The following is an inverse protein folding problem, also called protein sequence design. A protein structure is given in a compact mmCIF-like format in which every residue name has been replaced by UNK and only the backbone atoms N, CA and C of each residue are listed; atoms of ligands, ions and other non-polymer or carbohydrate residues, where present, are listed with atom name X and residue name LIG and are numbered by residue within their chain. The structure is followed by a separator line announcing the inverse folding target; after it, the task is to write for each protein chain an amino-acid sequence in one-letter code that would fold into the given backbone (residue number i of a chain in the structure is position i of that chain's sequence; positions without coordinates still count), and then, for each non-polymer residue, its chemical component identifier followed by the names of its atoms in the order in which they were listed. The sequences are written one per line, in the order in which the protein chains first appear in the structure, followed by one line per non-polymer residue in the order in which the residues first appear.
data_IF_649111140053
#
_entry.id   IF_649111140053
#
_cell.length_a   1.000
_cell.length_b   1.000
_cell.length_c   1.000
_cell.angle_alpha   90.00
_cell.angle_beta   90.00
_cell.angle_gamma   90.00
#
_symmetry.space_group_name_H-M   'P 1'
#
loop_
_entity.id
_entity.type
_entity.pdbx_description
1 polymer ?
#
# COMPACT_ATOMS: atom_id res chain seq x y z
N UNK A 1 -4.18 35.22 56.94
CA UNK A 1 -5.28 34.16 56.71
C UNK A 1 -5.40 34.02 55.32
N UNK A 2 -5.05 35.12 54.48
CA UNK A 2 -5.04 35.28 53.24
C UNK A 2 -3.90 34.71 52.34
N UNK A 3 -2.87 34.15 52.80
CA UNK A 3 -2.19 33.93 52.09
C UNK A 3 -1.49 32.46 52.16
N UNK A 4 -2.37 31.67 53.23
CA UNK A 4 -2.36 30.42 52.85
C UNK A 4 -3.10 30.02 51.99
N UNK A 5 -4.72 30.14 51.89
CA UNK A 5 -5.62 29.88 50.71
C UNK A 5 -4.83 29.84 49.25
N UNK A 6 -4.17 30.76 48.87
CA UNK A 6 -3.88 31.05 47.92
C UNK A 6 -2.47 30.30 47.44
N UNK A 7 -1.68 29.67 48.85
CA UNK A 7 -0.54 28.47 48.42
C UNK A 7 -1.02 27.17 48.22
N UNK A 8 -2.53 26.54 48.58
CA UNK A 8 -3.08 25.54 48.83
C UNK A 8 -3.69 25.29 47.46
N UNK A 9 -4.11 26.27 46.75
CA UNK A 9 -4.59 26.58 45.73
C UNK A 9 -3.44 26.36 44.65
N UNK A 10 -2.42 26.90 45.13
CA UNK A 10 -1.39 26.74 43.65
C UNK A 10 -1.08 25.28 43.76
N UNK A 11 -0.97 24.82 44.76
CA UNK A 11 -0.11 23.31 45.11
C UNK A 11 -1.58 22.16 44.63
N UNK A 12 -2.75 22.40 44.44
CA UNK A 12 -3.77 21.69 44.47
C UNK A 12 -3.71 21.88 42.56
N UNK A 13 -3.40 23.13 41.63
CA UNK A 13 -3.71 23.24 40.29
C UNK A 13 -2.18 22.51 39.47
N UNK A 14 -1.05 22.34 40.43
CA UNK A 14 0.05 21.50 39.87
C UNK A 14 -0.36 20.03 40.25
N UNK A 15 -1.35 19.36 40.57
CA UNK A 15 -1.15 17.79 40.70
C UNK A 15 -2.05 17.57 39.76
N UNK A 16 -2.80 18.34 39.00
CA UNK A 16 -3.68 18.14 37.73
C UNK A 16 -2.88 18.32 36.38
N UNK A 17 -2.10 18.58 36.77
CA UNK A 17 -0.84 18.71 35.41
C UNK A 17 -0.25 17.21 34.54
N UNK A 18 -0.24 16.06 35.27
CA UNK A 18 0.53 15.35 35.68
C UNK A 18 -0.55 13.92 34.73
N UNK A 19 -1.39 13.88 33.65
CA UNK A 19 -2.12 13.08 33.31
C UNK A 19 -2.38 12.95 31.88
N UNK A 20 -1.29 12.87 30.96
CA UNK A 20 -1.42 12.41 29.65
C UNK A 20 -0.50 12.27 29.25
N UNK A 21 0.34 10.81 29.83
CA UNK A 21 1.27 10.01 29.58
C UNK A 21 0.49 8.96 28.18
N UNK A 22 0.78 9.78 27.12
CA UNK A 22 0.89 8.88 25.91
C UNK A 22 1.88 7.95 26.43
N UNK A 23 1.42 7.07 26.42
CA UNK A 23 1.94 5.39 26.64
C UNK A 23 2.58 5.61 25.50
N UNK A 24 3.93 5.95 24.63
CA UNK A 24 4.58 5.70 23.91
C UNK A 24 4.44 4.08 23.59
N UNK A 25 3.78 3.39 22.63
CA UNK A 25 3.98 1.93 22.50
C UNK A 25 5.34 2.02 21.70
N UNK A 26 6.29 1.65 22.55
CA UNK A 26 8.00 1.31 21.75
C UNK A 26 7.46 0.53 20.50
N UNK A 27 7.86 1.18 19.16
CA UNK A 27 7.99 0.23 18.07
C UNK A 27 8.80 -0.60 17.84
N UNK A 28 9.61 -0.73 19.53
CA UNK A 28 11.11 -1.39 18.69
C UNK A 28 11.24 -2.75 19.45
N UNK A 29 10.03 -3.52 19.45
CA UNK A 29 10.07 -5.21 19.74
C UNK A 29 10.54 -5.99 18.89
N UNK A 30 11.66 -5.89 18.18
CA UNK A 30 12.39 -6.76 17.38
C UNK A 30 12.72 -7.77 18.17
N UNK A 31 11.74 -8.68 19.38
CA UNK A 31 11.76 -9.70 20.03
C UNK A 31 12.49 -10.53 19.18
N UNK A 32 13.76 -11.08 19.76
CA UNK A 32 15.00 -12.64 19.84
C UNK A 32 13.53 -13.53 19.56
N UNK A 33 13.74 -14.42 18.04
CA UNK A 33 12.63 -15.25 18.19
C UNK A 33 12.88 -16.72 19.42
N UNK A 34 13.98 -16.24 19.77
CA UNK A 34 14.85 -17.68 21.04
C UNK A 34 13.41 -17.32 21.97
N UNK A 35 13.07 -16.13 22.42
CA UNK A 35 12.19 -15.93 23.39
C UNK A 35 10.72 -16.09 23.32
N UNK A 36 10.27 -16.20 21.71
CA UNK A 36 8.93 -15.63 21.60
C UNK A 36 8.02 -17.40 21.77
N UNK A 37 6.63 -16.98 22.14
CA UNK A 37 5.59 -18.18 21.91
C UNK A 37 5.18 -18.39 20.47
N UNK A 38 5.06 -17.30 20.18
CA UNK A 38 5.01 -17.01 18.46
C UNK A 38 5.55 -16.39 17.37
N UNK A 39 5.92 -17.52 16.62
CA UNK A 39 6.88 -17.32 15.46
C UNK A 39 6.06 -17.06 14.02
N UNK A 40 6.09 -16.11 13.41
CA UNK A 40 5.47 -15.78 12.06
C UNK A 40 6.74 -15.67 11.47
N UNK A 41 6.88 -16.94 9.97
CA UNK A 41 7.37 -16.76 8.55
C UNK A 41 6.61 -16.20 7.47
N UNK A 42 6.53 -14.87 7.08
CA UNK A 42 6.28 -14.77 5.64
C UNK A 42 6.41 -14.82 4.88
N UNK A 43 6.02 -15.25 3.54
CA UNK A 43 6.15 -15.42 2.29
C UNK A 43 5.07 -14.96 1.48
N UNK A 44 4.81 -14.36 0.35
CA UNK A 44 4.01 -13.81 -0.76
C UNK A 44 3.56 -14.67 -1.69
N UNK A 45 2.10 -14.86 -1.48
CA UNK A 45 1.78 -15.91 -2.71
C UNK A 45 1.46 -15.24 -4.31
N UNK A 46 2.17 -16.23 -5.02
CA UNK A 46 2.18 -15.34 -5.88
C UNK A 46 0.92 -16.40 -7.13
N UNK A 47 -0.06 -15.55 -7.48
CA UNK A 47 -1.05 -16.25 -7.97
C UNK A 47 -0.25 -16.71 -9.76
N UNK A 48 -0.12 -17.48 -10.49
CA UNK A 48 0.31 -17.75 -11.36
C UNK A 48 -0.73 -18.39 -12.21
N UNK A 49 -1.22 -17.65 -13.82
CA UNK A 49 -2.65 -18.25 -13.80
C UNK A 49 -2.90 -19.59 -14.18
N UNK A 50 -1.43 -20.24 -14.67
CA UNK A 50 -1.37 -21.67 -14.82
C UNK A 50 -0.16 -22.33 -14.46
N UNK A 51 -0.51 -22.59 -13.38
CA UNK A 51 0.43 -24.69 -12.91
C UNK A 51 1.73 -24.18 -12.09
N UNK A 52 2.07 -23.39 -11.84
CA UNK A 52 3.13 -23.64 -11.38
C UNK A 52 2.96 -22.39 -9.68
N UNK A 53 3.05 -22.66 -8.47
CA UNK A 53 2.75 -21.66 -7.44
C UNK A 53 4.42 -21.57 -7.30
N UNK A 54 4.65 -20.26 -7.36
CA UNK A 54 5.67 -19.44 -6.60
C UNK A 54 5.44 -19.21 -5.53
N UNK A 55 6.28 -19.37 -4.18
CA UNK A 55 6.57 -18.58 -3.01
C UNK A 55 7.59 -17.75 -3.03
N UNK A 56 7.42 -16.26 -3.30
CA UNK A 56 8.41 -15.47 -2.84
C UNK A 56 8.86 -15.31 -1.19
N UNK A 57 9.80 -14.66 -0.85
CA UNK A 57 10.73 -14.08 -0.06
C UNK A 57 10.12 -12.80 -0.01
N UNK A 58 9.75 -12.12 1.08
CA UNK A 58 9.39 -10.88 1.28
C UNK A 58 9.69 -9.70 1.15
N UNK A 59 11.13 -9.94 1.55
CA UNK A 59 12.40 -9.39 1.21
C UNK A 59 12.40 -8.97 -0.24
N UNK A 60 12.35 -10.10 -1.32
CA UNK A 60 12.78 -9.42 -2.68
C UNK A 60 11.43 -8.14 -3.21
N UNK A 61 10.35 -7.96 -2.65
CA UNK A 61 9.48 -7.28 -2.90
C UNK A 61 9.33 -5.95 -2.03
N UNK A 62 9.23 -6.03 -0.66
CA UNK A 62 8.65 -5.27 0.64
C UNK A 62 10.04 -4.28 1.17
N UNK A 63 9.82 -3.51 1.76
CA UNK A 63 10.67 -2.63 2.87
C UNK A 63 10.45 -2.40 3.78
N UNK A 64 9.12 -3.08 3.90
CA UNK A 64 8.18 -2.19 5.55
C UNK A 64 7.37 -3.74 5.60
N UNK A 65 7.11 -3.89 6.95
CA UNK A 65 6.19 -4.67 7.53
C UNK A 65 5.83 -4.21 8.65
N UNK A 66 4.48 -4.43 8.74
CA UNK A 66 3.71 -3.84 10.07
C UNK A 66 2.16 -4.89 10.16
N UNK A 67 2.67 -5.07 11.42
CA UNK A 67 1.70 -6.13 12.34
C UNK A 67 0.78 -5.73 13.52
N UNK A 68 -0.11 -6.08 13.49
CA UNK A 68 -1.23 -6.24 14.33
C UNK A 68 -1.64 -6.76 14.97
N UNK A 69 -1.95 -7.29 16.10
CA UNK A 69 -3.01 -8.36 16.66
C UNK A 69 -3.70 -7.82 17.42
N UNK A 70 -5.12 -8.26 17.76
CA UNK A 70 -5.87 -7.92 17.89
C UNK A 70 -7.24 -9.44 18.60
N UNK A 71 -7.08 -8.56 19.88
CA UNK A 71 -8.41 -9.86 20.50
C UNK A 71 -9.62 -8.96 21.22
N UNK A 72 -10.96 -9.40 20.46
CA UNK A 72 -12.23 -8.67 20.86
C UNK A 72 -11.76 -6.99 20.69
N UNK A 73 -11.72 -7.40 19.36
CA UNK A 73 -11.52 -5.91 18.39
C UNK A 73 -10.75 -4.58 18.90
N UNK A 74 -10.27 -5.28 20.12
CA UNK A 74 -9.03 -4.50 20.63
C UNK A 74 -7.78 -4.39 20.26
N UNK A 75 -7.22 -3.58 19.64
CA UNK A 75 -5.56 -3.82 19.90
C UNK A 75 -4.85 -4.17 20.62
N UNK A 76 -3.79 -5.03 20.88
CA UNK A 76 -3.22 -5.91 21.60
C UNK A 76 -1.66 -5.67 21.92
N UNK A 77 -0.91 -5.63 20.46
CA UNK A 77 0.28 -5.70 20.36
C UNK A 77 0.66 -5.50 18.73
N UNK A 78 1.08 -4.38 18.61
CA UNK A 78 2.26 -4.35 17.35
C UNK A 78 3.72 -4.67 17.38
N UNK A 79 4.41 -5.08 15.60
CA UNK A 79 5.76 -5.52 15.36
C UNK A 79 5.46 -4.87 14.03
N UNK A 80 6.75 -3.91 13.62
CA UNK A 80 7.30 -3.44 12.55
C UNK A 80 8.52 -3.82 12.57
N UNK A 81 9.13 -3.87 11.09
CA UNK A 81 10.16 -4.34 10.52
C UNK A 81 10.19 -3.37 9.41
N UNK A 82 11.25 -3.50 9.03
CA UNK A 82 12.24 -2.73 7.81
C UNK A 82 13.09 -3.96 7.58
N UNK A 83 13.54 -2.92 5.95
CA UNK A 83 14.28 -3.95 5.02
C UNK A 83 16.19 -2.97 6.06
N UNK A 84 16.90 -4.57 6.05
CA UNK A 84 17.78 -4.33 6.88
C UNK A 84 17.72 -4.69 8.15
N UNK A 85 16.71 -5.23 8.81
CA UNK A 85 16.56 -6.25 9.86
C UNK A 85 17.14 -7.11 9.62
N UNK A 86 17.85 -7.70 10.83
CA UNK A 86 18.46 -9.37 10.65
C UNK A 86 17.22 -10.29 10.14
N UNK A 87 16.28 -10.18 10.38
CA UNK A 87 15.14 -11.32 10.84
C UNK A 87 13.93 -10.70 9.79
N UNK A 88 14.37 -9.61 9.07
CA UNK A 88 13.21 -9.90 8.41
C UNK A 88 12.43 -10.44 7.57
N UNK A 89 11.02 -10.27 7.94
CA UNK A 89 10.07 -11.40 7.17
C UNK A 89 9.70 -12.65 8.30
N UNK A 90 10.65 -12.64 9.31
CA UNK A 90 10.49 -13.90 10.23
C UNK A 90 10.25 -12.91 11.71
N UNK A 91 9.03 -13.14 12.56
CA UNK A 91 8.42 -11.90 13.50
C UNK A 91 8.56 -13.71 14.64
N UNK A 92 9.02 -12.70 15.94
CA UNK A 92 8.91 -13.27 16.86
C UNK A 92 8.58 -12.52 17.80
N UNK A 93 7.06 -12.94 18.07
CA UNK A 93 6.09 -12.27 19.37
C UNK A 93 5.59 -13.46 21.02
N UNK A 94 5.91 -12.76 21.68
CA UNK A 94 5.05 -13.05 22.97
C UNK A 94 3.48 -12.37 23.27
N UNK A 95 2.83 -13.15 23.62
CA UNK A 95 1.34 -13.06 23.45
C UNK A 95 0.74 -14.27 24.69
N UNK A 96 -0.12 -13.68 25.27
CA UNK A 96 -0.89 -14.87 26.26
C UNK A 96 -1.72 -15.46 25.59
N UNK A 97 -1.88 -16.73 26.35
CA UNK A 97 -2.93 -18.01 25.32
C UNK A 97 -4.26 -17.51 25.18
N UNK A 98 -4.53 -17.13 23.78
CA UNK A 98 -5.84 -17.09 23.03
C UNK A 98 -6.25 -17.37 21.83
N UNK A 99 -6.99 -16.81 21.65
CA UNK A 99 -7.58 -16.33 19.92
C UNK A 99 -7.40 -14.44 19.31
N UNK A 100 -6.41 -14.27 18.79
CA UNK A 100 -6.41 -13.49 17.84
C UNK A 100 -6.47 -13.15 16.91
N UNK A 101 -6.80 -12.25 16.21
CA UNK A 101 -7.06 -11.37 14.84
C UNK A 101 -6.01 -10.61 14.19
N UNK A 102 -5.03 -11.30 13.13
CA UNK A 102 -3.57 -10.82 12.66
C UNK A 102 -4.15 -9.99 11.53
N UNK A 103 -3.65 -9.34 11.43
CA UNK A 103 -3.32 -8.07 10.59
C UNK A 103 -2.24 -8.44 10.12
N UNK A 104 -1.39 -8.64 9.08
CA UNK A 104 0.11 -8.10 8.35
C UNK A 104 0.02 -7.32 7.43
N UNK A 105 0.68 -6.60 7.43
CA UNK A 105 1.16 -5.80 6.10
C UNK A 105 2.19 -5.08 5.46
N UNK A 106 3.00 -5.70 4.22
CA UNK A 106 4.24 -5.55 3.96
C UNK A 106 3.83 -4.37 2.93
N UNK A 107 5.06 -3.53 2.36
CA UNK A 107 4.61 -2.28 1.58
C UNK A 107 6.65 -2.09 1.48
N UNK A 108 6.23 -1.18 0.40
CA UNK A 108 7.35 -0.14 0.33
C UNK A 108 7.58 1.37 0.29
N UNK A 109 7.00 1.82 1.07
CA UNK A 109 6.57 3.41 1.45
C UNK A 109 7.59 3.75 2.62
N UNK A 110 8.29 5.04 2.06
CA UNK A 110 9.18 5.51 3.06
C UNK A 110 9.23 5.46 4.50
N UNK A 111 7.82 5.39 5.17
CA UNK A 111 7.39 5.61 6.48
C UNK A 111 6.78 3.71 7.07
N UNK A 112 6.37 3.89 8.16
CA UNK A 112 5.29 2.49 8.03
C UNK A 112 3.93 2.73 8.12
N UNK A 113 3.45 1.86 8.44
CA UNK A 113 1.98 2.04 8.06
C UNK A 113 1.09 1.78 9.06
N UNK A 114 0.00 2.53 8.90
CA UNK A 114 -0.43 2.61 10.24
C UNK A 114 -2.26 1.68 10.64
N UNK A 115 -1.93 0.76 11.23
CA UNK A 115 -2.91 -0.04 11.09
C UNK A 115 -3.83 -0.07 12.52
N UNK A 116 -4.95 0.56 12.09
CA UNK A 116 -5.86 1.39 13.27
C UNK A 116 -6.42 0.34 13.62
N UNK A 117 -7.26 -0.22 12.71
CA UNK A 117 -8.23 -2.01 13.33
C UNK A 117 -8.02 -2.79 12.21
N UNK A 118 -8.56 -3.45 12.01
CA UNK A 118 -9.06 -4.81 11.37
C UNK A 118 -9.81 -4.09 10.05
N UNK A 119 -10.21 -2.97 10.10
CA UNK A 119 -10.81 -2.31 8.82
C UNK A 119 -10.26 -1.08 8.42
N UNK A 120 -9.13 -0.71 9.18
CA UNK A 120 -8.73 0.09 8.32
C UNK A 120 -6.79 0.26 8.51
N UNK A 121 -5.98 0.27 7.47
CA UNK A 121 -4.94 0.76 7.43
C UNK A 121 -4.75 2.43 6.68
N UNK A 122 -3.41 3.29 6.98
CA UNK A 122 -3.75 4.37 5.84
C UNK A 122 -1.81 3.93 5.80
N UNK A 123 -1.28 4.50 4.84
CA UNK A 123 0.13 4.75 4.39
C UNK A 123 0.83 6.03 4.50
N UNK A 124 2.22 6.26 5.06
CA UNK A 124 2.65 7.54 4.46
C UNK A 124 2.22 8.35 3.33
N UNK A 125 2.07 9.47 3.67
CA UNK A 125 1.55 10.94 2.62
C UNK A 125 0.62 9.87 1.90
N UNK A 126 -0.32 9.31 2.39
CA UNK A 126 -1.46 8.20 1.68
C UNK A 126 -1.19 8.12 0.16
N UNK A 127 0.68 7.84 0.33
CA UNK A 127 1.45 7.29 -1.17
C UNK A 127 1.11 5.55 -1.08
N UNK A 128 0.27 4.99 -2.01
CA UNK A 128 -0.30 3.61 -2.06
C UNK A 128 1.38 3.01 -2.98
N UNK A 129 1.32 1.81 -2.58
CA UNK A 129 3.34 1.03 -3.18
C UNK A 129 2.52 0.20 -3.73
N UNK A 130 2.96 -0.93 -3.77
CA UNK A 130 3.07 -2.54 -3.88
C UNK A 130 2.66 -2.71 -2.61
N UNK A 131 1.30 -3.46 -2.13
CA UNK A 131 0.92 -3.93 -0.56
C UNK A 131 0.74 -5.44 -0.75
N UNK A 132 1.25 -5.98 0.04
CA UNK A 132 0.44 -7.13 0.30
C UNK A 132 -0.09 -7.03 1.99
N UNK A 133 -0.90 -8.12 2.22
CA UNK A 133 -1.57 -8.71 3.46
C UNK A 133 -2.28 -9.73 3.76
N UNK A 134 -2.18 -10.01 5.00
CA UNK A 134 -3.15 -10.65 5.75
C UNK A 134 -3.77 -10.69 6.84
N UNK A 135 -5.01 -11.39 6.29
CA UNK A 135 -5.87 -11.28 7.84
C UNK A 135 -6.08 -12.12 7.63
N UNK A 136 -6.30 -13.00 9.20
CA UNK A 136 -7.01 -13.85 9.65
C UNK A 136 -6.47 -14.32 11.21
N UNK A 137 -7.37 -15.21 11.81
CA UNK A 137 -7.52 -15.75 12.98
C UNK A 137 -6.18 -16.55 13.47
N UNK A 138 -5.42 -16.13 14.87
CA UNK A 138 -4.51 -17.16 15.17
C UNK A 138 -4.77 -16.88 16.27
N UNK A 139 -4.46 -18.55 16.92
CA UNK A 139 -4.85 -19.62 18.19
C UNK A 139 -3.22 -19.66 18.97
N UNK A 140 -3.28 -19.05 20.13
CA UNK A 140 -1.87 -18.95 20.84
C UNK A 140 -2.55 -19.90 22.02
N UNK A 141 -1.32 -21.05 22.30
CA UNK A 141 -1.53 -22.01 23.51
C UNK A 141 -0.22 -22.13 24.67
N UNK A 142 0.34 -22.92 25.00
CA UNK A 142 1.68 -22.40 26.13
C UNK A 142 2.64 -23.15 25.17
N UNK A 143 2.95 -23.51 24.11
CA UNK A 143 3.52 -24.17 23.53
C UNK A 143 3.95 -22.81 22.64
N UNK A 144 5.53 -22.98 21.24
CA UNK A 144 5.90 -22.63 21.03
C UNK A 144 5.62 -22.81 19.63
N UNK A 145 4.65 -21.96 18.76
CA UNK A 145 3.96 -22.18 17.29
C UNK A 145 4.06 -21.89 16.80
N UNK A 146 4.86 -22.17 15.17
CA UNK A 146 5.21 -21.49 14.15
C UNK A 146 4.15 -21.60 13.00
N UNK A 147 3.73 -20.21 12.64
CA UNK A 147 2.86 -19.64 11.44
C UNK A 147 3.33 -19.52 9.92
N UNK A 148 3.68 -20.38 9.24
CA UNK A 148 3.85 -19.97 8.33
C UNK A 148 2.76 -19.10 7.35
N UNK A 149 2.83 -18.20 6.73
CA UNK A 149 1.80 -17.00 6.40
C UNK A 149 2.35 -16.44 5.33
N UNK A 150 1.07 -16.51 4.21
CA UNK A 150 1.06 -16.63 3.18
C UNK A 150 0.43 -14.78 2.57
N UNK A 151 0.73 -13.67 1.69
CA UNK A 151 0.51 -12.57 1.86
C UNK A 151 -0.25 -12.23 0.47
N UNK A 152 -1.39 -11.60 0.41
CA UNK A 152 -1.47 -11.82 -1.07
C UNK A 152 -1.64 -10.33 -1.41
N UNK A 153 -1.60 -9.92 -2.67
CA UNK A 153 -1.70 -8.22 -3.14
C UNK A 153 -2.62 -7.99 -2.84
N UNK A 154 -2.88 -6.68 -2.20
CA UNK A 154 -4.34 -5.76 -2.27
C UNK A 154 -4.08 -4.71 -3.05
N UNK A 155 -3.03 -4.15 -3.92
CA UNK A 155 -3.33 -3.24 -4.71
C UNK A 155 -3.70 -3.76 -6.78
N UNK A 156 -4.33 -3.13 -7.59
CA UNK A 156 -4.28 -2.70 -8.85
C UNK A 156 -2.75 -2.07 -9.43
N UNK A 157 -2.15 -2.10 -10.21
CA UNK A 157 -1.38 -1.40 -10.83
C UNK A 157 -1.96 -0.28 -11.75
N UNK A 158 -1.94 0.83 -12.04
CA UNK A 158 -1.82 1.66 -13.44
C UNK A 158 -0.94 1.54 -14.37
N UNK A 159 -0.50 1.43 -15.00
CA UNK A 159 0.78 1.33 -16.23
C UNK A 159 0.54 2.17 -17.45
N UNK A 160 1.73 3.22 -17.68
CA UNK A 160 1.32 4.30 -18.54
C UNK A 160 2.93 3.99 -19.11
N UNK A 161 2.81 3.15 -20.71
CA UNK A 161 4.00 2.97 -21.48
C UNK A 161 4.09 3.87 -22.26
N UNK A 162 5.24 4.78 -22.72
CA UNK A 162 5.38 5.76 -23.81
C UNK A 162 6.38 5.23 -25.06
N UNK A 163 5.50 5.08 -26.18
CA UNK A 163 6.37 4.43 -27.28
C UNK A 163 7.27 5.28 -28.00
N UNK A 164 7.02 6.62 -27.87
CA UNK A 164 8.45 7.91 -28.36
C UNK A 164 8.90 8.49 -27.10
N UNK A 165 8.33 8.54 -25.91
CA UNK A 165 8.43 8.67 -24.29
C UNK A 165 7.88 10.05 -24.38
N UNK A 166 8.83 11.34 -23.27
CA UNK A 166 8.46 12.06 -23.22
C UNK A 166 9.44 12.97 -23.73
N UNK A 167 8.78 14.72 -23.70
CA UNK A 167 9.51 15.90 -23.87
C UNK A 167 11.06 16.12 -23.46
N UNK A 168 11.94 16.68 -24.53
CA UNK A 168 13.36 16.38 -24.00
C UNK A 168 14.06 17.32 -22.80
N UNK A 169 13.01 18.55 -22.79
CA UNK A 169 12.46 19.11 -21.70
C UNK A 169 11.64 18.31 -20.21
N UNK A 170 11.47 17.70 -20.51
CA UNK A 170 10.38 16.79 -19.19
C UNK A 170 11.24 16.69 -18.12
N UNK A 171 10.69 17.61 -16.88
CA UNK A 171 11.80 17.25 -15.45
C UNK A 171 10.82 16.34 -14.34
N UNK A 172 9.19 16.64 -14.28
CA UNK A 172 8.56 15.79 -13.91
C UNK A 172 6.93 15.73 -14.14
N UNK A 173 6.42 14.14 -14.01
CA UNK A 173 5.55 13.49 -14.25
C UNK A 173 4.22 13.20 -12.87
N UNK A 174 2.95 13.76 -12.85
CA UNK A 174 2.24 13.72 -12.32
C UNK A 174 0.96 13.10 -12.44
N UNK A 175 0.23 12.26 -11.73
CA UNK A 175 -0.43 11.23 -12.26
C UNK A 175 -1.57 12.27 -10.80
N UNK A 176 -2.95 12.26 -11.44
CA UNK A 176 -3.76 12.85 -10.21
C UNK A 176 -4.49 11.63 -10.83
N UNK A 177 -5.25 10.97 -9.88
CA UNK A 177 -6.30 9.90 -9.76
C UNK A 177 -7.83 10.10 -8.97
N UNK A 178 -8.47 9.59 -8.79
CA UNK A 178 -9.79 9.57 -8.47
C UNK A 178 -10.87 7.87 -8.58
N UNK A 179 -11.56 7.39 -8.08
CA UNK A 179 -12.29 5.91 -7.87
C UNK A 179 -11.20 5.22 -7.69
N UNK A 180 -10.40 5.34 -6.67
CA UNK A 180 -9.59 4.16 -5.99
C UNK A 180 -9.81 4.71 -4.17
N UNK A 181 -8.89 3.78 -3.63
CA UNK A 181 -8.99 3.97 -2.21
C UNK A 181 -7.00 4.59 -1.85
N UNK A 182 -6.85 5.05 -1.06
CA UNK A 182 -5.36 5.17 -0.14
C UNK A 182 -5.35 4.61 0.65
N UNK A 183 -6.22 4.39 1.53
CA UNK A 183 -6.82 3.53 3.05
C UNK A 183 -7.14 2.19 2.17
N UNK A 184 -6.84 1.29 3.36
CA UNK A 184 -7.21 -0.27 2.99
C UNK A 184 -7.70 -0.94 4.16
N UNK A 185 -8.70 -1.78 3.88
CA UNK A 185 -9.28 -2.90 4.72
C UNK A 185 -8.94 -4.27 4.60
N UNK A 186 -8.50 -4.44 6.06
CA UNK A 186 -7.91 -5.56 5.78
C UNK A 186 -9.03 -6.49 5.88
N UNK A 187 -9.89 -6.63 6.79
CA UNK A 187 -11.20 -7.56 7.10
C UNK A 187 -11.83 -7.72 5.71
N UNK A 188 -11.61 -6.66 4.59
CA UNK A 188 -12.54 -6.78 3.85
C UNK A 188 -11.77 -7.32 2.20
N UNK A 189 -10.32 -6.90 2.41
CA UNK A 189 -9.41 -6.84 1.42
C UNK A 189 -9.03 -6.13 0.28
N UNK A 190 -10.25 -5.24 0.22
CA UNK A 190 -10.35 -3.71 -0.58
C UNK A 190 -10.11 -2.23 0.07
N UNK A 191 -10.07 -1.31 -0.52
CA UNK A 191 -10.04 -0.36 -0.34
C UNK A 191 -11.19 0.39 0.30
N UNK A 192 -11.23 0.90 1.65
CA UNK A 192 -12.25 1.64 2.46
C UNK A 192 -12.86 3.13 2.44
N UNK A 193 -12.03 3.87 1.25
CA UNK A 193 -12.26 4.95 1.62
C UNK A 193 -12.56 5.80 -0.10
N UNK A 194 -13.48 6.69 -0.52
CA UNK A 194 -13.03 7.42 -1.63
C UNK A 194 -11.54 8.52 -1.85
N UNK A 195 -10.79 7.90 -2.30
CA UNK A 195 -9.47 8.68 -2.17
C UNK A 195 -9.20 9.46 -3.67
N UNK A 196 -8.58 11.30 -3.29
CA UNK A 196 -8.29 11.80 -4.43
C UNK A 196 -6.27 11.17 -4.10
N UNK A 197 -6.27 10.82 -5.43
CA UNK A 197 -4.70 10.39 -5.11
C UNK A 197 -3.51 11.14 -5.99
N UNK A 198 -2.25 11.75 -5.70
CA UNK A 198 -1.51 12.59 -6.65
C UNK A 198 -0.40 12.08 -6.06
N UNK A 199 0.59 11.15 -7.44
CA UNK A 199 1.54 10.82 -7.43
C UNK A 199 2.08 11.63 -8.57
N UNK A 200 3.31 12.33 -7.84
CA UNK A 200 4.49 12.82 -8.72
C UNK A 200 5.95 12.12 -8.40
N UNK A 201 6.38 12.40 -9.83
CA UNK A 201 8.11 11.55 -10.32
C UNK A 201 8.72 12.38 -10.95
N UNK A 202 9.62 12.60 -10.58
CA UNK A 202 11.12 12.64 -11.31
C UNK A 202 11.07 11.87 -12.65
N UNK A 203 11.37 12.36 -13.88
CA UNK A 203 11.47 11.76 -15.20
C UNK A 203 13.31 11.99 -14.70
N UNK A 204 13.48 10.53 -15.65
CA UNK A 204 15.15 9.99 -16.05
C UNK A 204 14.79 9.96 -17.30
N UNK A 205 16.14 10.45 -18.02
CA UNK A 205 16.25 10.72 -19.46
C UNK A 205 15.96 9.16 -20.04
N UNK A 206 15.31 9.23 -21.24
CA UNK A 206 14.96 8.05 -21.96
C UNK A 206 13.72 6.65 -20.75
N UNK A 207 13.50 7.61 -19.84
CA UNK A 207 12.65 6.73 -19.24
C UNK A 207 11.09 6.75 -19.92
N UNK A 208 10.49 5.72 -20.32
CA UNK A 208 9.09 5.15 -21.36
C UNK A 208 8.04 4.46 -19.94
N UNK A 209 7.91 4.15 -18.75
CA UNK A 209 7.52 3.66 -17.80
C UNK A 209 7.41 4.14 -16.78
N UNK A 210 5.45 4.26 -16.07
CA UNK A 210 5.41 4.76 -15.16
C UNK A 210 4.65 4.13 -14.28
N UNK A 211 4.22 4.30 -13.32
CA UNK A 211 3.33 3.15 -12.69
C UNK A 211 2.91 3.75 -11.36
N UNK A 212 1.81 3.53 -10.98
CA UNK A 212 0.87 3.78 -10.16
C UNK A 212 -0.19 2.82 -9.75
N UNK A 213 -0.22 3.18 -7.75
CA UNK A 213 -1.10 2.16 -7.43
C UNK A 213 -1.97 2.58 -6.91
N UNK A 214 -3.62 1.74 -6.52
CA UNK A 214 -4.24 2.14 -5.63
C UNK A 214 -5.10 1.14 -5.23
N UNK A 215 -5.94 0.98 -4.18
CA UNK A 215 -6.80 -0.19 -3.46
C UNK A 215 -8.21 -0.18 -4.28
N UNK A 216 -8.56 -1.06 -5.00
CA UNK A 216 -9.84 -0.95 -5.75
C UNK A 216 -10.59 -1.02 -4.35
N UNK A 217 -11.56 -0.87 -4.49
CA UNK A 217 -13.11 -1.03 -3.50
C UNK A 217 -14.15 -2.33 -3.41
N UNK A 218 -13.41 -2.94 -4.73
CA UNK A 218 -14.34 -4.19 -4.96
C UNK A 218 -13.11 -5.06 -5.64
N UNK A 219 -13.88 -6.17 -6.08
CA UNK A 219 -12.72 -6.82 -7.25
C UNK A 219 -12.16 -5.91 -8.24
N UNK A 220 -13.08 -5.34 -8.89
CA UNK A 220 -12.79 -4.56 -10.15
C UNK A 220 -13.24 -3.07 -9.66
N UNK A 221 -12.97 -2.37 -10.51
CA UNK A 221 -13.06 -0.52 -10.05
C UNK A 221 -12.85 0.03 -11.07
N UNK A 222 -13.41 1.26 -11.28
CA UNK A 222 -12.99 2.31 -12.56
C UNK A 222 -12.18 3.52 -11.99
N UNK A 223 -10.93 3.71 -12.36
CA UNK A 223 -10.28 5.24 -12.18
C UNK A 223 -10.49 6.28 -13.23
N UNK A 224 -10.87 7.73 -13.28
CA UNK A 224 -10.69 8.67 -14.09
C UNK A 224 -8.95 8.98 -13.21
N UNK A 225 -8.28 9.24 -14.50
CA UNK A 225 -6.83 9.47 -14.12
C UNK A 225 -6.07 10.47 -15.37
N UNK A 226 -5.45 11.84 -14.68
CA UNK A 226 -5.09 12.40 -15.35
C UNK A 226 -4.01 12.75 -14.96
N UNK A 227 -2.97 12.61 -16.46
CA UNK A 227 -0.98 12.54 -16.04
C UNK A 227 -1.14 14.12 -17.33
N UNK A 228 -0.16 14.74 -16.29
CA UNK A 228 0.02 15.58 -16.86
C UNK A 228 2.24 15.64 -16.26
N UNK A 229 2.43 16.53 -17.73
CA UNK A 229 4.27 16.15 -17.67
C UNK A 229 4.82 17.66 -17.75
N UNK A 230 5.51 17.96 -16.62
CA UNK A 230 5.94 19.80 -16.39
C UNK A 230 7.47 19.52 -16.67
N UNK A 231 8.15 20.95 -17.31
CA UNK A 231 9.45 21.26 -17.63
C UNK A 231 9.43 21.24 -15.74
N UNK A 232 11.19 22.18 -15.90
CA UNK A 232 11.85 22.30 -14.79
C UNK A 232 11.31 23.52 -14.16
N UNK A 233 10.45 24.47 -15.04
CA UNK A 233 10.26 25.45 -14.18
C UNK A 233 8.76 25.59 -13.65
N UNK A 234 8.15 24.08 -13.93
CA UNK A 234 6.64 23.35 -13.32
C UNK A 234 5.68 24.09 -14.58
N UNK A 235 6.22 24.47 -15.76
CA UNK A 235 5.43 24.89 -16.70
C UNK A 235 4.64 23.11 -17.38
N UNK A 236 3.31 23.11 -17.80
CA UNK A 236 3.25 22.15 -18.30
C UNK A 236 3.28 21.94 -19.98
N UNK A 237 4.05 20.92 -19.92
CA UNK A 237 4.13 20.69 -21.45
C UNK A 237 3.19 19.38 -22.04
N UNK A 238 2.77 18.72 -21.36
CA UNK A 238 1.89 17.65 -21.95
C UNK A 238 0.54 17.83 -20.99
N UNK A 239 -0.78 17.17 -21.07
CA UNK A 239 -1.77 16.66 -20.52
C UNK A 239 -2.66 15.46 -21.20
N UNK A 240 -2.93 14.71 -20.41
CA UNK A 240 -3.88 13.81 -20.93
C UNK A 240 -4.93 13.12 -20.18
N UNK A 241 -5.85 12.77 -20.39
CA UNK A 241 -6.89 12.24 -19.19
C UNK A 241 -7.77 10.89 -19.66
N UNK A 242 -7.47 9.94 -18.80
CA UNK A 242 -8.04 8.46 -19.06
C UNK A 242 -9.12 8.63 -18.47
N UNK A 243 -10.18 7.93 -18.85
CA UNK A 243 -11.66 8.16 -18.16
C UNK A 243 -12.05 6.62 -18.12
N UNK A 244 -12.56 6.10 -17.13
CA UNK A 244 -13.10 5.11 -16.73
C UNK A 244 -12.32 3.78 -17.19
N UNK A 245 -10.58 3.84 -16.47
CA UNK A 245 -9.89 3.27 -16.59
C UNK A 245 -10.02 1.98 -15.60
N UNK A 246 -10.58 0.26 -16.16
CA UNK A 246 -10.56 -0.60 -15.52
C UNK A 246 -9.25 -0.69 -14.27
N UNK A 247 -9.44 -1.27 -13.49
CA UNK A 247 -8.45 -1.65 -12.24
C UNK A 247 -8.89 -3.04 -11.53
N UNK A 248 -8.15 -3.52 -11.63
CA UNK A 248 -8.68 -4.96 -10.94
C UNK A 248 -7.63 -5.87 -9.94
N UNK A 249 -7.96 -5.97 -8.78
CA UNK A 249 -7.21 -6.37 -7.69
C UNK A 249 -6.32 -7.42 -8.16
N UNK A 250 -4.65 -6.95 -7.67
CA UNK A 250 -3.73 -8.72 -8.31
C UNK A 250 -3.37 -7.96 -9.96
N UNK A 251 -3.61 -7.05 -10.41
CA UNK A 251 -3.91 -6.97 -12.12
C UNK A 251 -3.35 -5.58 -12.36
N UNK A 252 -2.68 -5.57 -13.54
CA UNK A 252 -1.64 -4.52 -14.27
C UNK A 252 -2.80 -4.28 -15.57
N UNK A 253 -3.10 -2.46 -15.75
CA UNK A 253 -4.10 -1.70 -16.14
C UNK A 253 -2.95 -1.24 -17.03
N UNK A 254 -2.61 -1.56 -18.17
CA UNK A 254 -1.61 -0.77 -19.43
C UNK A 254 -2.20 -0.39 -20.55
N UNK A 255 -1.84 1.17 -20.08
CA UNK A 255 -2.08 1.80 -21.47
C UNK A 255 -0.41 2.37 -22.49
N UNK A 256 -0.87 1.80 -23.58
CA UNK A 256 0.59 2.35 -24.39
C UNK A 256 0.13 3.12 -25.58
N UNK A 257 1.15 4.32 -25.70
CA UNK A 257 0.77 5.40 -26.83
C UNK A 257 1.59 5.99 -26.48
N UNK A 258 1.65 7.35 -27.08
CA UNK A 258 1.98 8.72 -27.35
C UNK A 258 1.62 10.17 -26.63
N UNK A 259 1.79 11.05 -26.50
CA UNK A 259 1.20 12.24 -25.77
C UNK A 259 1.08 12.77 -27.03
N UNK A 260 1.77 12.81 -28.41
CA UNK A 260 2.55 13.67 -29.65
C UNK A 260 1.28 12.69 -30.65
N UNK A 261 0.45 11.80 -30.31
CA UNK A 261 -0.44 10.82 -31.16
C UNK A 261 -1.45 11.97 -31.46
N UNK A 262 -1.27 13.12 -33.05
CA UNK A 262 -1.92 13.82 -33.10
C UNK A 262 -3.41 13.93 -32.72
N UNK A 263 -3.73 15.52 -32.14
CA UNK A 263 -4.51 16.23 -32.43
C UNK A 263 -6.16 15.65 -31.85
N UNK A 264 -6.67 16.16 -31.22
CA UNK A 264 -8.27 16.21 -30.78
C UNK A 264 -8.32 16.65 -29.62
N UNK A 265 -8.72 17.99 -29.31
CA UNK A 265 -9.36 18.83 -28.27
C UNK A 265 -10.57 18.33 -28.56
N UNK A 266 -11.75 18.05 -27.37
CA UNK A 266 -12.72 17.98 -26.75
C UNK A 266 -13.60 17.32 -28.03
N UNK A 267 -14.70 16.27 -26.58
CA UNK A 267 -15.82 16.16 -27.12
C UNK A 267 -16.43 14.66 -26.93
N UNK A 268 -16.83 14.42 -25.91
CA UNK A 268 -18.26 13.22 -25.59
C UNK A 268 -18.18 12.31 -26.92
N UNK A 269 -17.91 10.83 -26.83
CA UNK A 269 -18.08 10.26 -28.22
C UNK A 269 -16.89 8.90 -27.45
N UNK A 270 -18.66 7.75 -26.87
CA UNK A 270 -18.41 6.78 -26.37
C UNK A 270 -17.04 6.12 -27.23
N UNK A 271 -15.81 5.86 -27.57
CA UNK A 271 -15.29 5.12 -28.35
C UNK A 271 -15.02 3.84 -27.51
N UNK A 272 -15.53 2.69 -28.27
CA UNK A 272 -15.49 1.29 -27.68
C UNK A 272 -13.87 1.00 -27.99
N UNK A 273 -13.05 1.02 -26.80
CA UNK A 273 -11.95 0.38 -27.09
C UNK A 273 -12.32 -1.09 -27.59
N UNK A 274 -11.20 -1.21 -28.96
CA UNK A 274 -11.29 -2.45 -29.69
C UNK A 274 -10.13 -3.33 -28.60
N UNK A 275 -10.79 -3.85 -27.83
CA UNK A 275 -9.71 -5.20 -27.08
C UNK A 275 -9.43 -6.22 -27.90
N UNK A 276 -8.37 -5.40 -28.38
CA UNK A 276 -7.59 -6.61 -29.21
C UNK A 276 -7.15 -7.60 -28.66
N UNK A 277 -7.45 -8.57 -28.68
CA UNK A 277 -6.81 -9.75 -28.62
C UNK A 277 -6.43 -10.05 -26.92
N UNK A 278 -7.09 -10.52 -25.62
CA UNK A 278 -6.10 -11.37 -25.03
C UNK A 278 -5.02 -12.49 -25.42
N UNK A 279 -3.97 -11.67 -25.62
CA UNK A 279 -2.73 -12.59 -26.34
C UNK A 279 -1.92 -12.16 -24.81
N UNK A 280 -1.63 -13.95 -23.97
CA UNK A 280 -1.00 -13.84 -23.07
C UNK A 280 0.08 -13.99 -23.48
N UNK A 281 0.69 -12.38 -23.21
CA UNK A 281 2.69 -12.30 -23.22
C UNK A 281 3.14 -12.87 -21.84
N UNK A 282 3.06 -14.13 -21.71
CA UNK A 282 3.82 -14.49 -20.43
C UNK A 282 5.10 -13.51 -20.88
N UNK A 283 5.41 -12.33 -20.39
CA UNK A 283 6.68 -12.07 -19.47
C UNK A 283 6.80 -12.01 -18.29
N UNK A 284 7.64 -13.41 -17.95
CA UNK A 284 7.67 -13.71 -16.38
C UNK A 284 8.40 -12.08 -16.01
N UNK A 285 7.35 -11.14 -15.62
CA UNK A 285 7.24 -10.18 -14.82
C UNK A 285 6.07 -10.86 -13.25
N UNK A 286 7.31 -11.59 -13.11
CA UNK A 286 6.81 -12.31 -11.58
C UNK A 286 5.82 -11.24 -10.77
N UNK A 287 4.94 -11.76 -10.57
CA UNK A 287 3.82 -11.60 -9.26
C UNK A 287 2.65 -11.06 -9.44
N UNK A 288 2.32 -10.70 -10.32
CA UNK A 288 0.72 -9.87 -11.07
C UNK A 288 -0.22 -11.11 -11.66
N UNK A 289 -1.66 -10.67 -11.34
CA UNK A 289 -2.60 -11.66 -11.86
C UNK A 289 -2.74 -12.06 -13.33
N UNK A 290 -2.03 -10.99 -13.73
CA UNK A 290 -2.10 -11.02 -15.23
C UNK A 290 -2.28 -9.29 -16.08
N UNK A 291 -2.19 -8.64 -17.24
CA UNK A 291 -1.74 -7.46 -17.63
C UNK A 291 -2.93 -7.19 -18.62
N UNK A 292 -3.97 -6.43 -18.24
CA UNK A 292 -4.59 -5.63 -19.40
C UNK A 292 -4.32 -4.60 -20.33
N UNK A 293 -3.88 -4.77 -21.52
CA UNK A 293 -3.45 -3.66 -22.28
C UNK A 293 -4.36 -2.76 -23.28
N UNK A 294 -4.45 -1.66 -23.24
CA UNK A 294 -4.61 -0.60 -23.91
C UNK A 294 -4.13 0.44 -24.87
N UNK A 295 -4.79 0.87 -25.75
CA UNK A 295 -3.59 1.62 -26.54
C UNK A 295 -4.69 3.18 -26.24
N UNK A 296 -3.62 4.04 -26.94
CA UNK A 296 -4.14 5.67 -26.67
C UNK A 296 -3.34 6.67 -27.75
#
# INVERSE_FOLDING_TARGET
MKNGLLKLLLIAFVVLLTSCEKTLLDDSDTASTADANVVLKLSIYDQIPFGTRSVQDITALCTRLNIAFFQDGTKVKTVSQKAGDSTFGTVGVTLDEGTYQLVVIAHSSDGSATITSEEKVTFPSNLVTDVFYFYGELTVNSTQTVYNLQLKRAVSMFRLELTSGLPANAAKIRFYYTGGSSTFSPYSGYGCVNSRQTVMMNVTSGQRVFEVYTFPHEETDELKIVVTVYNSSDDILKEHTFENVPVTRNMITQYTGDFDGGGGTSGGGGGGGTSTSKGLNMKAESDWGGTDSYTF
#
